data_IF_949763270761
#
_entry.id   IF_949763270761
#
_cell.length_a   1.000
_cell.length_b   1.000
_cell.length_c   1.000
_cell.angle_alpha   90.00
_cell.angle_beta   90.00
_cell.angle_gamma   90.00
#
_symmetry.space_group_name_H-M   'P 1'
#
loop_
_entity.id
_entity.type
_entity.pdbx_description
1 polymer ?
#
# COMPACT_ATOMS: atom_id res chain seq x y z
N UNK A 1 -23.36 -52.81 -31.12
CA UNK A 1 -22.05 -51.91 -30.65
C UNK A 1 -22.42 -51.12 -29.47
N UNK A 2 -23.59 -50.22 -28.90
CA UNK A 2 -23.77 -50.22 -27.44
C UNK A 2 -23.11 -50.79 -26.26
N UNK A 3 -23.26 -51.77 -26.36
CA UNK A 3 -22.95 -52.91 -24.93
C UNK A 3 -21.70 -52.74 -25.23
N UNK A 4 -20.76 -53.41 -26.36
CA UNK A 4 -19.09 -53.21 -26.29
C UNK A 4 -18.91 -51.72 -25.86
N UNK A 5 -19.26 -50.51 -26.06
CA UNK A 5 -18.62 -49.72 -25.32
C UNK A 5 -18.93 -49.32 -24.33
N UNK A 6 -19.74 -49.94 -23.07
CA UNK A 6 -20.37 -49.87 -21.92
C UNK A 6 -19.50 -50.71 -21.21
N UNK A 7 -19.13 -51.68 -21.37
CA UNK A 7 -18.41 -52.59 -20.58
C UNK A 7 -16.90 -52.40 -20.91
N UNK A 8 -16.62 -51.63 -22.22
CA UNK A 8 -14.87 -50.99 -22.04
C UNK A 8 -14.59 -49.95 -21.24
N UNK A 9 -15.98 -49.37 -21.17
CA UNK A 9 -15.98 -47.81 -20.60
C UNK A 9 -16.15 -48.30 -19.08
N UNK A 10 -16.46 -49.26 -18.32
CA UNK A 10 -17.06 -50.21 -16.68
C UNK A 10 -15.84 -50.88 -16.57
N UNK A 11 -14.85 -51.23 -17.17
CA UNK A 11 -13.61 -51.90 -17.16
C UNK A 11 -12.22 -50.95 -17.24
N UNK A 12 -12.72 -50.14 -18.29
CA UNK A 12 -11.69 -48.91 -17.94
C UNK A 12 -11.83 -47.58 -16.35
N UNK A 13 -12.85 -47.65 -16.43
CA UNK A 13 -13.24 -47.08 -15.21
C UNK A 13 -12.78 -47.69 -13.77
N UNK A 14 -12.84 -48.70 -13.78
CA UNK A 14 -12.64 -49.86 -12.68
C UNK A 14 -11.17 -49.62 -12.81
N UNK A 15 -10.27 -50.04 -13.98
CA UNK A 15 -9.23 -49.75 -13.61
C UNK A 15 -8.42 -48.88 -13.23
N UNK A 16 -9.10 -47.40 -14.01
CA UNK A 16 -8.69 -46.16 -13.21
C UNK A 16 -9.05 -45.64 -11.99
N UNK A 17 -10.07 -45.50 -11.56
CA UNK A 17 -10.27 -45.33 -10.19
C UNK A 17 -9.59 -45.33 -9.47
N UNK A 18 -8.54 -46.58 -8.69
CA UNK A 18 -7.85 -46.86 -7.65
C UNK A 18 -6.65 -45.65 -7.76
N UNK A 19 -6.29 -45.45 -9.14
CA UNK A 19 -4.85 -44.43 -9.44
C UNK A 19 -5.61 -43.21 -9.48
N UNK A 20 -6.81 -42.98 -9.88
CA UNK A 20 -6.61 -41.62 -9.46
C UNK A 20 -7.20 -41.60 -8.02
N UNK A 21 -7.86 -42.43 -7.16
CA UNK A 21 -7.77 -42.32 -6.12
C UNK A 21 -6.95 -42.42 -5.08
N UNK A 22 -5.92 -42.79 -5.37
CA UNK A 22 -4.19 -42.98 -4.67
C UNK A 22 -3.65 -41.42 -4.87
N UNK A 23 -3.75 -41.20 -6.57
CA UNK A 23 -3.06 -39.91 -6.66
C UNK A 23 -3.93 -38.52 -5.98
N UNK A 24 -4.85 -38.37 -5.83
CA UNK A 24 -5.58 -37.56 -4.79
C UNK A 24 -5.50 -37.71 -3.70
N UNK A 25 -5.20 -38.55 -3.02
CA UNK A 25 -4.69 -38.84 -1.65
C UNK A 25 -3.36 -38.33 -1.57
N UNK A 26 -2.54 -38.58 -2.06
CA UNK A 26 -1.21 -38.64 -2.15
C UNK A 26 -0.84 -36.82 -2.76
N UNK A 27 -1.28 -36.21 -3.01
CA UNK A 27 -1.41 -34.97 -3.58
C UNK A 27 -2.42 -34.17 -1.97
N UNK A 28 -3.15 -34.48 -1.72
CA UNK A 28 -3.79 -33.92 -0.15
C UNK A 28 -3.10 -34.45 0.83
N UNK A 29 -2.25 -35.49 1.19
CA UNK A 29 -1.20 -35.18 2.16
C UNK A 29 -0.12 -34.50 1.45
N UNK A 30 0.13 -34.24 0.45
CA UNK A 30 1.53 -33.19 0.24
C UNK A 30 1.20 -31.96 0.72
N UNK A 31 0.06 -31.49 -0.16
CA UNK A 31 -0.41 -29.90 0.57
C UNK A 31 -0.53 -29.81 1.67
N UNK A 32 -0.92 -30.87 2.47
CA UNK A 32 -0.65 -30.74 4.44
C UNK A 32 0.26 -31.06 4.67
N UNK A 33 1.58 -31.72 3.97
CA UNK A 33 2.68 -31.74 4.71
C UNK A 33 3.31 -30.01 4.05
N UNK A 34 3.68 -29.82 3.17
CA UNK A 34 3.34 -28.25 2.63
C UNK A 34 2.83 -27.30 3.14
N UNK A 35 1.83 -27.53 3.68
CA UNK A 35 0.78 -26.24 4.69
C UNK A 35 1.81 -26.87 6.41
N UNK A 36 1.74 -27.29 6.64
CA UNK A 36 2.59 -27.43 8.05
C UNK A 36 4.07 -27.05 8.01
N UNK A 37 4.47 -27.53 7.22
CA UNK A 37 6.20 -26.81 6.93
C UNK A 37 6.08 -25.25 6.61
N UNK A 38 5.21 -25.10 5.73
CA UNK A 38 4.66 -23.15 5.46
C UNK A 38 4.26 -22.79 6.96
N UNK A 39 4.03 -23.40 7.91
CA UNK A 39 3.39 -22.67 9.05
C UNK A 39 4.63 -22.96 10.09
N UNK A 40 5.77 -23.55 9.88
CA UNK A 40 6.90 -23.75 10.66
C UNK A 40 8.29 -22.85 10.59
N UNK A 41 7.92 -22.49 8.75
CA UNK A 41 9.23 -21.71 8.26
C UNK A 41 8.18 -20.24 8.04
N UNK A 42 7.04 -19.62 8.06
CA UNK A 42 6.50 -18.99 8.81
C UNK A 42 6.74 -18.26 9.92
N UNK A 43 7.89 -17.41 9.95
CA UNK A 43 7.82 -16.67 10.91
C UNK A 43 6.52 -15.88 11.08
N UNK A 44 6.47 -15.57 12.71
CA UNK A 44 4.90 -14.52 12.74
C UNK A 44 4.85 -13.61 11.98
N UNK A 45 5.08 -13.08 10.82
CA UNK A 45 4.66 -11.83 10.38
C UNK A 45 3.04 -12.65 10.04
N UNK A 46 2.40 -11.48 11.05
CA UNK A 46 1.19 -11.38 11.32
C UNK A 46 0.92 -11.05 10.08
N UNK A 47 0.17 -11.86 9.19
CA UNK A 47 -1.01 -11.55 7.99
C UNK A 47 -2.28 -12.00 9.40
N UNK A 48 -3.09 -10.56 9.30
CA UNK A 48 -4.42 -10.56 9.77
C UNK A 48 -5.27 -11.02 8.66
N UNK A 49 -5.64 -12.54 8.90
CA UNK A 49 -6.65 -12.94 8.36
C UNK A 49 -7.95 -12.17 8.72
N UNK A 50 -8.68 -11.40 8.43
CA UNK A 50 -10.20 -11.31 8.91
C UNK A 50 -10.57 -11.42 10.28
N UNK A 51 -10.01 -10.57 10.42
CA UNK A 51 -10.17 -10.07 12.41
C UNK A 51 -9.95 -8.49 12.40
N UNK A 52 -10.66 -7.75 12.66
CA UNK A 52 -10.58 -6.33 12.83
C UNK A 52 -8.96 -6.05 13.98
N UNK A 53 -8.48 -5.90 12.52
CA UNK A 53 -6.91 -5.18 12.86
C UNK A 53 -7.48 -3.91 13.97
N UNK A 54 -7.26 -3.76 15.17
CA UNK A 54 -7.48 -2.33 15.65
C UNK A 54 -6.71 -1.45 15.50
N UNK A 55 -7.29 -1.06 14.57
CA UNK A 55 -6.61 0.38 13.38
C UNK A 55 -6.03 1.78 14.35
N UNK A 56 -4.22 1.36 14.88
CA UNK A 56 -3.71 1.46 15.53
C UNK A 56 -4.12 2.76 16.38
N UNK A 57 -4.15 3.40 17.49
CA UNK A 57 -4.59 4.65 17.89
C UNK A 57 -2.90 5.57 17.22
N UNK A 58 -3.70 7.09 17.02
CA UNK A 58 -2.68 8.09 16.99
C UNK A 58 -1.32 7.88 17.14
N UNK A 59 -0.65 7.64 16.03
CA UNK A 59 1.00 7.66 16.36
C UNK A 59 1.64 8.63 16.30
N UNK A 60 2.64 9.26 16.90
CA UNK A 60 3.41 10.72 16.07
C UNK A 60 3.56 9.88 14.97
N UNK A 61 4.21 11.32 13.81
CA UNK A 61 4.24 11.17 12.39
C UNK A 61 5.61 11.71 12.31
N UNK A 62 5.47 13.58 12.37
CA UNK A 62 6.13 14.02 12.04
C UNK A 62 6.09 15.46 13.00
N UNK A 63 7.61 15.89 13.73
CA UNK A 63 7.55 16.79 14.34
C UNK A 63 8.18 17.95 13.46
N UNK A 64 7.45 19.34 13.53
CA UNK A 64 7.41 20.47 12.93
C UNK A 64 8.08 20.97 13.95
N UNK A 65 8.98 22.56 13.04
CA UNK A 65 9.24 23.73 14.14
C UNK A 65 7.72 24.26 14.78
N UNK A 66 6.55 23.80 14.65
CA UNK A 66 5.07 25.04 14.84
C UNK A 66 4.37 23.83 14.86
N UNK A 67 4.51 22.96 14.67
CA UNK A 67 3.20 21.85 14.45
C UNK A 67 3.92 20.25 14.62
N UNK A 68 2.92 19.40 15.25
CA UNK A 68 3.09 17.98 15.14
C UNK A 68 2.32 17.10 14.40
N UNK A 69 2.23 16.29 13.58
CA UNK A 69 1.75 15.76 13.08
C UNK A 69 1.60 14.36 13.37
N UNK A 70 0.66 13.40 13.70
CA UNK A 70 -0.07 12.04 13.93
C UNK A 70 -0.38 11.53 12.45
N UNK A 71 -0.44 10.40 12.66
CA UNK A 71 -1.17 9.62 11.82
C UNK A 71 -1.93 8.15 12.53
N UNK A 72 -2.84 8.13 11.86
CA UNK A 72 -4.02 5.99 11.88
C UNK A 72 -4.33 5.92 10.68
N UNK A 73 -3.56 4.58 10.83
CA UNK A 73 -3.86 3.61 9.72
C UNK A 73 -5.45 3.60 9.45
N UNK A 74 -5.58 3.43 7.83
CA UNK A 74 -7.55 3.17 7.37
C UNK A 74 -7.04 2.03 6.88
N UNK A 75 -6.54 1.97 5.70
CA UNK A 75 -6.77 1.14 4.53
C UNK A 75 -5.42 0.96 4.03
N UNK A 76 -5.23 -0.60 3.51
CA UNK A 76 -3.64 -0.99 2.84
C UNK A 76 -4.02 -1.55 1.55
N UNK A 77 -3.85 -0.77 0.56
CA UNK A 77 -3.72 -0.68 -0.97
C UNK A 77 -3.16 -2.24 -1.16
N UNK A 78 -3.67 -3.10 -1.79
CA UNK A 78 -3.02 -4.17 -2.09
C UNK A 78 -1.60 -4.32 -3.07
N UNK A 79 -0.79 -5.21 -2.47
CA UNK A 79 -0.09 -4.56 -2.96
C UNK A 79 0.97 -3.44 -3.53
N UNK A 80 -0.04 -2.35 -2.60
CA UNK A 80 0.76 -1.10 -2.33
C UNK A 80 1.20 -0.27 -1.25
N UNK A 81 1.01 1.02 -1.12
CA UNK A 81 1.27 2.01 0.21
C UNK A 81 0.00 1.72 1.15
N UNK A 82 0.25 1.69 2.75
CA UNK A 82 -0.72 2.18 3.74
C UNK A 82 -1.33 3.66 3.50
N UNK A 83 -2.43 3.53 3.82
CA UNK A 83 -2.95 4.63 3.77
C UNK A 83 -3.66 5.20 5.17
N UNK A 84 -3.48 6.74 5.22
CA UNK A 84 -3.79 7.01 6.87
C UNK A 84 -4.57 8.37 6.92
N UNK A 85 -4.97 8.89 7.56
CA UNK A 85 -5.41 9.93 8.64
C UNK A 85 -4.78 10.82 9.01
N UNK A 86 -4.38 12.33 8.76
CA UNK A 86 -3.37 12.81 9.18
C UNK A 86 -4.06 13.77 10.43
N UNK A 87 -3.57 13.94 11.49
CA UNK A 87 -4.06 15.04 12.44
C UNK A 87 -3.01 15.98 13.03
N UNK A 88 -3.03 17.33 12.68
CA UNK A 88 -1.94 18.46 13.44
C UNK A 88 -2.66 18.76 14.06
N UNK A 89 -1.18 19.39 15.35
CA UNK A 89 -1.11 19.93 16.45
C UNK A 89 -0.20 21.14 16.57
N UNK A 90 -0.99 22.52 16.24
CA UNK A 90 -2.30 23.02 16.47
C UNK A 90 -3.43 22.33 15.13
N UNK A 91 -4.28 22.30 15.37
CA UNK A 91 -5.45 21.73 14.55
C UNK A 91 -5.59 22.15 13.01
N UNK A 92 -5.48 21.83 12.09
CA UNK A 92 -5.42 22.16 10.51
C UNK A 92 -6.57 21.33 9.85
N UNK A 93 -7.89 22.03 9.48
CA UNK A 93 -8.89 21.40 8.96
C UNK A 93 -8.45 20.62 7.64
N UNK A 94 -7.92 21.07 6.95
CA UNK A 94 -7.26 20.23 5.30
C UNK A 94 -6.23 18.89 5.88
N UNK A 95 -5.57 18.79 6.70
CA UNK A 95 -4.65 17.93 7.20
C UNK A 95 -5.69 16.94 7.75
N UNK A 96 -6.58 16.85 8.27
CA UNK A 96 -8.09 16.10 8.96
C UNK A 96 -8.95 15.39 7.75
N UNK A 97 -9.10 16.31 7.09
CA UNK A 97 -9.76 15.75 5.68
C UNK A 97 -9.61 15.01 5.17
N UNK A 98 -7.98 14.47 4.63
CA UNK A 98 -7.81 14.12 3.90
C UNK A 98 -7.24 12.87 4.08
N UNK A 99 -7.21 11.92 3.23
CA UNK A 99 -6.44 10.65 2.99
C UNK A 99 -5.14 10.73 2.37
N UNK A 100 -3.61 10.32 2.94
CA UNK A 100 -2.59 10.42 3.06
C UNK A 100 -1.93 9.12 2.75
N UNK A 101 -0.77 9.24 1.82
CA UNK A 101 0.73 8.49 2.51
C UNK A 101 1.18 8.44 3.18
N UNK A 102 2.18 7.23 3.07
CA UNK A 102 3.53 6.78 4.40
C UNK A 102 4.90 8.34 3.70
N UNK A 103 4.36 8.99 2.58
CA UNK A 103 5.71 9.51 1.94
C UNK A 103 5.77 11.39 2.87
N UNK A 104 6.67 11.70 3.45
CA UNK A 104 7.09 13.18 3.97
C UNK A 104 8.32 13.33 3.60
N UNK A 105 8.29 14.43 3.00
CA UNK A 105 10.13 15.33 2.82
C UNK A 105 9.78 16.56 3.54
N UNK A 106 10.77 16.78 4.17
CA UNK A 106 10.76 18.33 4.82
C UNK A 106 11.51 19.29 4.01
N UNK A 107 10.71 20.37 3.42
CA UNK A 107 11.80 21.03 2.65
C UNK A 107 10.96 22.87 3.19
N UNK A 108 12.48 23.18 3.61
CA UNK A 108 12.51 25.18 4.16
C UNK A 108 11.53 24.53 5.62
N UNK A 109 10.77 25.07 5.95
CA UNK A 109 9.88 25.18 7.33
C UNK A 109 8.49 24.22 7.62
N UNK A 110 8.52 23.42 6.21
CA UNK A 110 7.07 22.68 6.04
C UNK A 110 7.60 21.10 5.19
N UNK A 111 6.32 20.87 4.90
CA UNK A 111 6.80 19.58 4.43
C UNK A 111 5.99 19.24 3.45
N UNK A 112 6.54 18.29 2.33
CA UNK A 112 5.56 17.59 1.29
C UNK A 112 5.35 16.05 1.65
N UNK A 113 3.74 16.21 1.61
CA UNK A 113 3.04 14.78 1.87
C UNK A 113 2.25 14.62 0.11
N UNK A 114 2.00 13.64 0.35
CA UNK A 114 1.08 12.45 -0.65
C UNK A 114 -0.53 12.75 0.04
N UNK A 115 -1.11 12.88 -0.54
CA UNK A 115 -2.41 13.16 -0.52
C UNK A 115 -3.78 12.45 -1.81
N UNK A 116 -4.55 11.55 -0.95
CA UNK A 116 -4.62 10.86 -1.64
C UNK A 116 -6.69 11.32 -2.23
N UNK A 117 -7.25 11.20 -3.47
CA UNK A 117 -8.31 11.73 -3.52
C UNK A 117 -9.47 10.46 -2.37
N UNK A 118 -8.94 9.31 -2.25
CA UNK A 118 -10.00 8.18 -1.79
C UNK A 118 -9.65 7.12 -1.42
N UNK A 119 -9.67 6.55 -0.90
CA UNK A 119 -9.44 4.79 -0.34
C UNK A 119 -9.71 3.90 -1.65
N UNK A 120 -10.95 4.26 -2.92
CA UNK A 120 -10.92 3.47 -3.39
C UNK A 120 -10.09 3.43 -4.68
N UNK A 121 -9.87 1.58 -5.02
CA UNK A 121 -8.53 1.31 -5.74
C UNK A 121 -8.51 2.03 -6.92
N UNK A 122 -9.60 2.32 -7.81
CA UNK A 122 -9.83 2.94 -9.22
C UNK A 122 -9.64 4.30 -9.06
N UNK A 123 -9.46 4.94 -8.29
CA UNK A 123 -9.07 6.45 -7.94
C UNK A 123 -7.45 6.94 -7.58
N UNK A 124 -7.10 5.51 -6.91
CA UNK A 124 -5.69 5.51 -7.17
C UNK A 124 -4.39 5.34 -7.80
N UNK A 125 -4.57 5.90 -8.85
CA UNK A 125 -4.19 6.22 -10.02
C UNK A 125 -2.90 7.24 -10.13
N UNK A 126 -3.25 8.18 -9.18
CA UNK A 126 -2.72 9.52 -9.08
C UNK A 126 -3.04 10.00 -7.98
N UNK A 127 -2.14 11.08 -7.18
CA UNK A 127 -1.54 11.51 -5.84
C UNK A 127 -1.56 12.75 -6.34
N UNK A 128 -2.33 13.99 -5.26
CA UNK A 128 -1.61 14.80 -5.20
C UNK A 128 -0.34 15.24 -4.34
N UNK A 129 0.54 16.01 -4.87
CA UNK A 129 1.88 16.34 -3.79
C UNK A 129 1.18 17.62 -3.31
N UNK A 130 1.30 17.87 -2.18
CA UNK A 130 0.67 19.12 -1.14
C UNK A 130 2.04 19.29 -0.50
N UNK A 131 2.03 20.86 -0.52
CA UNK A 131 3.25 21.44 0.77
C UNK A 131 1.97 21.70 2.03
N UNK A 132 2.74 21.20 2.98
CA UNK A 132 2.05 21.85 4.65
C UNK A 132 2.93 22.66 4.85
N UNK A 133 2.77 23.89 5.11
CA UNK A 133 3.16 25.39 5.87
C UNK A 133 2.53 25.46 6.98
N UNK A 134 3.59 24.42 8.19
CA UNK A 134 3.10 24.49 10.03
C UNK A 134 2.89 25.55 10.34
N UNK A 135 3.67 26.97 10.05
CA UNK A 135 3.75 28.47 10.46
C UNK A 135 2.29 29.01 9.71
N UNK A 136 1.76 29.25 8.83
CA UNK A 136 0.53 29.40 7.88
C UNK A 136 -0.68 28.53 8.57
N UNK A 137 -0.15 27.42 9.03
CA UNK A 137 -1.41 26.08 8.95
C UNK A 137 -2.24 26.08 7.44
N UNK A 138 -1.65 26.53 6.32
CA UNK A 138 -2.04 26.40 4.98
C UNK A 138 -1.45 25.13 4.12
N UNK A 139 -2.21 24.74 3.33
CA UNK A 139 -1.93 23.48 2.33
C UNK A 139 -1.87 24.09 1.02
N UNK A 140 -1.27 23.80 0.21
CA UNK A 140 -0.53 24.44 -1.10
C UNK A 140 -0.83 23.12 -1.73
N UNK A 141 -2.18 22.77 -2.50
CA UNK A 141 -1.84 21.50 -3.88
C UNK A 141 -0.31 22.05 -4.89
N UNK A 142 0.65 21.46 -5.14
CA UNK A 142 1.41 21.71 -5.83
C UNK A 142 1.35 21.31 -6.94
N UNK A 143 0.84 19.85 -7.28
CA UNK A 143 -0.05 19.25 -8.72
C UNK A 143 -0.42 17.65 -8.33
N UNK A 144 -0.62 17.16 -9.31
CA UNK A 144 -0.83 15.63 -9.50
C UNK A 144 0.58 14.84 -10.32
N UNK A 145 0.64 13.73 -9.20
CA UNK A 145 1.93 13.08 -9.47
C UNK A 145 1.01 11.60 -9.78
N UNK A 146 1.44 10.56 -10.80
CA UNK A 146 1.56 9.03 -10.73
C UNK A 146 2.07 8.55 -9.62
N UNK A 147 1.28 7.45 -9.17
CA UNK A 147 1.72 6.39 -8.21
C UNK A 147 2.71 5.73 -8.61
N UNK A 148 3.16 5.30 -9.41
CA UNK A 148 4.13 4.71 -9.61
C UNK A 148 5.42 5.76 -10.57
N UNK A 149 6.64 4.88 -10.30
CA UNK A 149 7.97 5.41 -10.77
C UNK A 149 7.89 7.11 -10.61
N UNK A 150 8.01 7.30 -9.79
CA UNK A 150 8.42 8.78 -8.78
C UNK A 150 8.96 8.56 -7.50
N UNK A 151 10.23 9.58 -7.72
CA UNK A 151 10.90 9.82 -6.43
C UNK A 151 11.23 10.38 -6.03
N UNK A 152 11.67 11.90 -5.03
CA UNK A 152 11.94 12.30 -4.17
C UNK A 152 13.42 12.72 -3.78
N UNK A 153 14.14 13.42 -4.52
CA UNK A 153 15.80 13.37 -4.24
C UNK A 153 15.62 14.65 -3.39
N UNK A 154 16.28 14.96 -1.82
CA UNK A 154 16.79 15.68 -1.42
C UNK A 154 18.28 16.20 -1.47
N UNK A 155 18.32 18.01 -1.59
CA UNK A 155 19.35 18.14 -2.65
C UNK A 155 20.26 19.14 -1.71
N UNK A 156 21.58 19.38 -1.76
CA UNK A 156 22.19 19.76 -0.62
C UNK A 156 21.85 21.29 -0.19
N UNK A 157 21.10 22.04 -1.32
CA UNK A 157 20.55 23.40 -1.39
C UNK A 157 19.15 23.51 0.04
N UNK A 158 18.70 22.70 0.11
CA UNK A 158 17.55 22.27 1.01
C UNK A 158 15.96 22.40 -0.34
N UNK A 159 16.58 22.04 -1.56
CA UNK A 159 15.54 22.01 -2.15
C UNK A 159 15.09 20.62 -2.58
N UNK A 160 14.00 20.01 -2.86
CA UNK A 160 13.27 18.79 -3.20
C UNK A 160 13.55 18.75 -4.51
N UNK A 161 13.78 17.84 -5.23
CA UNK A 161 13.54 16.93 -6.35
C UNK A 161 12.96 16.05 -7.00
N UNK A 162 12.18 16.34 -7.20
CA UNK A 162 10.97 15.70 -7.94
C UNK A 162 11.03 14.72 -9.02
N UNK A 163 11.51 13.83 -9.45
CA UNK A 163 11.57 12.46 -10.64
C UNK A 163 10.19 11.90 -11.09
N UNK A 164 9.65 11.85 -12.13
CA UNK A 164 8.71 10.79 -12.14
C UNK A 164 8.67 10.39 -13.70
N UNK A 165 7.67 9.00 -14.08
CA UNK A 165 7.93 8.39 -15.66
C UNK A 165 9.13 8.06 -15.77
N UNK A 166 10.01 7.09 -15.01
CA UNK A 166 11.18 6.75 -14.79
C UNK A 166 12.48 7.50 -15.21
N UNK A 167 12.63 8.74 -14.41
CA UNK A 167 13.02 10.04 -14.64
C UNK A 167 13.40 10.82 -15.69
N UNK A 168 12.10 10.48 -16.46
CA UNK A 168 12.23 11.42 -17.88
C UNK A 168 11.88 12.83 -18.05
N UNK A 169 10.52 12.99 -16.44
CA UNK A 169 10.30 14.18 -15.90
C UNK A 169 10.73 14.46 -14.58
N UNK A 170 11.30 15.94 -13.94
CA UNK A 170 11.32 16.47 -13.12
C UNK A 170 10.93 18.09 -13.19
N UNK A 171 10.63 17.93 -11.63
CA UNK A 171 10.51 19.05 -10.86
C UNK A 171 11.18 19.53 -9.80
N UNK A 172 12.03 20.36 -9.96
CA UNK A 172 12.66 21.16 -8.54
C UNK A 172 11.62 21.76 -7.56
N UNK A 173 11.15 21.49 -6.62
CA UNK A 173 11.05 22.80 -5.75
C UNK A 173 11.78 23.38 -4.61
N UNK A 174 11.67 24.54 -4.81
CA UNK A 174 13.07 25.66 -4.09
C UNK A 174 12.22 25.91 -2.50
N UNK A 175 12.85 26.22 -1.04
CA UNK A 175 12.08 26.84 0.25
C UNK A 175 11.46 28.01 -0.63
N UNK A 176 12.09 28.78 -1.07
CA UNK A 176 11.89 30.17 -1.64
C UNK A 176 10.72 30.70 -2.03
N UNK A 177 10.21 29.61 -3.22
CA UNK A 177 8.81 29.29 -3.84
C UNK A 177 7.73 28.76 -3.38
N UNK A 178 7.79 28.45 -1.80
CA UNK A 178 6.97 27.37 -0.84
C UNK A 178 6.61 28.52 0.38
N UNK A 179 7.31 29.63 0.82
CA UNK A 179 7.43 30.22 1.50
C UNK A 179 6.06 31.44 1.83
#
# INVERSE_FOLDING_TARGET
MHSFYRVAWNVLFTIFYPFITLFSLLFIGLVNVVSWISRQLATPHTEPGVEASPLLDWTPYLELPSATLSRKAVHEVQFGPMVYRLRSNPAVAGIQEGYWGDFAQSIGQGVLLQRWPSIAEHELERFELVYFSPASGRLDVLGEMPTFFWEADAQPDGSVRIYWNERSKSRTLRPEELA
#
